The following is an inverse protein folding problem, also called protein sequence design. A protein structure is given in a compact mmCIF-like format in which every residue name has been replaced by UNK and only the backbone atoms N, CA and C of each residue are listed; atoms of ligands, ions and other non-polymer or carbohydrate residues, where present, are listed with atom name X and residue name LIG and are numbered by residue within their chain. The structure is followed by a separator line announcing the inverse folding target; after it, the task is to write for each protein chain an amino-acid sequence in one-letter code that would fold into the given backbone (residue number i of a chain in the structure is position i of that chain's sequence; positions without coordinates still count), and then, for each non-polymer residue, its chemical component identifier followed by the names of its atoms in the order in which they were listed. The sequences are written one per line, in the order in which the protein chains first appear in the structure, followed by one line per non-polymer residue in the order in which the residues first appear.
data_IF_110793608421
#
_entry.id   IF_110793608421
#
_cell.length_a   1.000
_cell.length_b   1.000
_cell.length_c   1.000
_cell.angle_alpha   90.00
_cell.angle_beta   90.00
_cell.angle_gamma   90.00
#
_symmetry.space_group_name_H-M   'P 1'
#
loop_
_entity.id
_entity.type
_entity.pdbx_description
1 polymer ?
#
# COMPACT_ATOMS: atom_id res chain seq x y z
N UNK A 1 -4.17 -28.92 10.47
CA UNK A 1 -3.48 -27.71 10.87
C UNK A 1 -2.65 -26.90 10.14
N UNK A 2 -1.89 -27.28 9.13
CA UNK A 2 -1.29 -26.39 7.74
C UNK A 2 -2.45 -25.65 6.97
N UNK A 3 -3.70 -25.85 7.10
CA UNK A 3 -4.41 -25.19 6.57
C UNK A 3 -5.07 -24.39 7.09
N UNK A 4 -4.64 -24.25 8.33
CA UNK A 4 -5.10 -23.14 10.00
C UNK A 4 -4.10 -22.24 9.59
N UNK A 5 -2.49 -22.24 9.55
CA UNK A 5 -1.76 -21.88 9.18
C UNK A 5 -1.39 -20.61 8.32
N UNK A 6 -1.79 -21.39 6.91
CA UNK A 6 -1.75 -20.58 5.57
C UNK A 6 -2.83 -19.79 5.73
N UNK A 7 -4.32 -20.29 6.09
CA UNK A 7 -5.21 -18.80 6.04
C UNK A 7 -4.65 -18.07 7.25
N UNK A 8 -4.14 -18.12 8.23
CA UNK A 8 -3.74 -17.14 9.05
C UNK A 8 -2.66 -16.27 8.50
N UNK A 9 -1.49 -16.98 8.03
CA UNK A 9 -0.24 -15.90 7.05
C UNK A 9 -0.67 -15.07 6.41
N UNK A 10 -1.60 -15.68 5.49
CA UNK A 10 -1.93 -15.26 4.22
C UNK A 10 -3.22 -13.82 4.38
N UNK A 11 -3.90 -14.10 5.64
CA UNK A 11 -5.17 -12.86 5.90
C UNK A 11 -4.86 -11.94 6.94
N UNK A 12 -3.51 -12.42 7.61
CA UNK A 12 -3.24 -11.47 8.62
C UNK A 12 -1.88 -10.29 8.16
N UNK A 13 -1.29 -10.74 6.61
CA UNK A 13 -0.87 -9.55 5.92
C UNK A 13 -1.52 -8.63 4.99
N UNK A 14 -3.08 -9.10 5.02
CA UNK A 14 -3.54 -7.61 4.01
C UNK A 14 -4.34 -6.72 5.56
N UNK A 15 -3.76 -6.42 6.42
CA UNK A 15 -4.71 -5.74 7.25
C UNK A 15 -3.76 -4.49 7.53
N UNK A 16 -2.35 -5.00 8.18
CA UNK A 16 -1.27 -4.11 8.42
C UNK A 16 -1.12 -3.32 7.05
N UNK A 17 -0.80 -3.80 6.14
CA UNK A 17 -0.15 -3.51 5.11
C UNK A 17 -0.75 -2.37 3.48
N UNK A 18 -2.10 -2.47 3.81
CA UNK A 18 -3.05 -1.77 2.81
C UNK A 18 -3.29 -0.17 3.64
N UNK A 19 -3.49 0.11 4.81
CA UNK A 19 -3.43 1.23 5.84
C UNK A 19 -2.38 2.38 5.58
N UNK A 20 -1.11 2.21 5.39
CA UNK A 20 -0.13 2.94 4.85
C UNK A 20 0.23 2.94 3.72
N UNK A 21 -0.01 2.20 2.94
CA UNK A 21 0.94 2.60 1.48
C UNK A 21 0.56 2.42 0.07
N UNK A 22 -0.95 1.83 0.49
CA UNK A 22 -1.62 1.83 -0.66
C UNK A 22 -2.85 2.95 -1.43
N UNK A 23 -3.00 4.04 0.00
CA UNK A 23 -4.18 4.95 -0.43
C UNK A 23 -3.84 6.19 -1.38
N UNK A 24 -2.41 5.99 -1.98
CA UNK A 24 -1.63 7.28 -2.73
C UNK A 24 -1.37 7.08 -4.13
N UNK A 25 -2.18 5.89 -5.17
CA UNK A 25 -2.22 5.92 -6.32
C UNK A 25 -2.62 6.53 -6.74
N UNK A 26 -2.94 7.42 -7.22
CA UNK A 26 -3.17 8.25 -8.38
C UNK A 26 -3.78 8.09 -9.34
N UNK A 27 -5.07 8.47 -10.03
CA UNK A 27 -5.50 8.98 -10.80
C UNK A 27 -5.63 10.16 -11.46
N UNK A 28 -4.90 10.69 -12.51
CA UNK A 28 -5.20 11.99 -13.65
C UNK A 28 -4.71 11.24 -14.73
N UNK A 29 -5.76 10.88 -15.78
CA UNK A 29 -5.96 10.64 -17.21
C UNK A 29 -5.49 12.45 -17.40
N UNK A 30 -4.33 12.72 -18.43
CA UNK A 30 -3.65 13.55 -19.18
C UNK A 30 -4.55 13.63 -20.30
N UNK A 31 -5.52 14.55 -20.72
CA UNK A 31 -6.04 14.72 -22.16
C UNK A 31 -5.59 15.94 -22.30
N UNK A 32 -4.42 16.31 -23.12
CA UNK A 32 -4.71 17.43 -23.67
C UNK A 32 -5.50 17.76 -24.60
N UNK A 33 -6.53 18.52 -24.86
CA UNK A 33 -6.77 19.08 -26.07
C UNK A 33 -6.95 20.39 -25.98
N UNK A 34 -5.53 21.31 -27.34
CA UNK A 34 -5.72 22.28 -27.40
C UNK A 34 -6.71 23.48 -26.82
N UNK A 35 -5.73 24.45 -26.10
CA UNK A 35 -6.47 26.09 -26.35
C UNK A 35 -6.85 26.94 -25.49
N UNK A 36 -5.99 27.42 -24.55
CA UNK A 36 -6.40 28.30 -22.90
C UNK A 36 -6.41 27.79 -21.96
N UNK A 37 -5.61 28.35 -21.12
CA UNK A 37 -5.40 27.61 -19.11
C UNK A 37 -7.02 27.92 -19.21
N UNK A 38 -7.45 26.40 -18.59
CA UNK A 38 -8.40 26.55 -17.81
C UNK A 38 -8.18 26.08 -16.86
N UNK A 39 -8.89 26.16 -15.26
CA UNK A 39 -8.47 25.64 -13.92
C UNK A 39 -8.51 24.29 -13.57
N UNK A 40 -8.13 23.39 -14.05
CA UNK A 40 -7.99 22.13 -14.39
C UNK A 40 -6.47 21.95 -14.03
N UNK A 41 -5.44 22.83 -14.57
CA UNK A 41 -3.96 22.72 -14.60
C UNK A 41 -3.89 22.05 -12.92
N UNK A 42 -4.60 22.85 -12.13
CA UNK A 42 -3.67 23.27 -10.66
C UNK A 42 -3.89 21.52 -10.10
N UNK A 43 -4.64 20.37 -10.61
CA UNK A 43 -4.86 19.59 -9.54
C UNK A 43 -3.22 18.38 -10.38
N UNK A 44 -2.75 18.43 -11.43
CA UNK A 44 -2.10 17.46 -11.75
C UNK A 44 -0.37 17.43 -10.97
N UNK A 45 -0.55 19.07 -10.50
CA UNK A 45 0.68 19.43 -9.50
C UNK A 45 0.95 18.62 -8.31
N UNK A 46 -0.70 18.33 -7.59
CA UNK A 46 -0.49 17.89 -6.26
C UNK A 46 -0.12 16.30 -6.27
N UNK A 47 0.09 15.71 -7.57
CA UNK A 47 0.66 14.38 -7.36
C UNK A 47 1.50 14.09 -7.21
N UNK A 48 2.75 14.90 -8.08
CA UNK A 48 3.73 14.96 -7.30
C UNK A 48 4.29 15.19 -6.01
N UNK A 49 3.31 16.26 -4.95
CA UNK A 49 4.10 16.26 -3.87
C UNK A 49 3.87 15.08 -3.05
N UNK A 50 2.90 14.09 -3.44
CA UNK A 50 2.95 12.73 -2.38
C UNK A 50 3.60 11.87 -3.28
N UNK A 51 4.63 12.07 -3.61
CA UNK A 51 5.36 10.95 -4.21
C UNK A 51 6.54 10.35 -3.18
N UNK A 52 6.69 11.45 -2.09
CA UNK A 52 7.71 11.72 -1.58
C UNK A 52 7.04 10.92 -0.05
N UNK A 53 6.66 9.56 0.21
CA UNK A 53 5.96 9.33 1.77
C UNK A 53 6.95 9.15 2.68
N UNK A 54 8.49 8.46 2.12
CA UNK A 54 9.57 8.38 3.09
C UNK A 54 10.23 9.76 3.88
N UNK A 55 9.53 10.58 3.40
CA UNK A 55 10.40 12.11 4.04
C UNK A 55 9.79 11.87 5.56
N UNK A 56 8.56 11.93 5.82
CA UNK A 56 7.80 12.42 6.91
C UNK A 56 7.38 11.67 8.29
N UNK A 57 7.80 10.66 8.35
CA UNK A 57 8.33 9.95 9.37
C UNK A 57 9.59 10.67 10.21
N UNK A 58 10.35 11.14 9.69
CA UNK A 58 10.88 11.93 10.65
C UNK A 58 10.72 13.49 11.42
N UNK A 59 9.66 13.82 10.89
CA UNK A 59 9.03 15.21 11.15
C UNK A 59 8.01 14.75 12.43
N UNK A 60 7.30 14.11 12.98
CA UNK A 60 6.51 13.36 14.04
C UNK A 60 8.19 12.91 15.12
N UNK A 61 9.37 12.19 14.89
CA UNK A 61 9.81 12.06 15.75
C UNK A 61 10.78 13.37 16.21
N UNK A 62 10.77 14.36 14.98
CA UNK A 62 11.34 15.92 15.94
C UNK A 62 10.45 16.71 16.35
N UNK A 63 9.04 16.34 16.45
CA UNK A 63 8.39 17.25 18.10
C UNK A 63 8.28 16.16 18.92
N UNK A 64 8.20 14.81 19.08
CA UNK A 64 8.38 13.80 20.11
C UNK A 64 9.67 14.24 20.85
N UNK A 65 10.80 14.39 20.52
CA UNK A 65 12.35 14.69 21.03
C UNK A 65 12.00 15.98 21.93
N UNK A 66 11.62 17.29 21.65
CA UNK A 66 11.44 18.24 22.44
C UNK A 66 9.93 18.59 23.44
N UNK A 67 9.20 17.39 23.93
CA UNK A 67 8.54 16.74 24.98
C UNK A 67 9.13 16.07 26.03
N UNK A 68 10.27 16.67 26.63
CA UNK A 68 10.76 15.81 28.03
C UNK A 68 11.94 16.83 28.48
N UNK A 69 12.48 17.37 29.25
CA UNK A 69 13.32 17.81 30.48
C UNK A 69 13.53 19.90 30.43
N UNK A 70 13.33 20.13 31.45
CA UNK A 70 12.94 21.45 31.73
C UNK A 70 14.71 22.08 32.72
N UNK A 71 14.42 23.39 32.57
CA UNK A 71 15.67 23.69 33.56
C UNK A 71 16.71 24.46 32.81
N UNK A 72 16.64 26.12 32.43
CA UNK A 72 18.38 26.75 33.07
C UNK A 72 19.00 27.25 31.94
N UNK A 73 18.20 28.53 32.10
CA UNK A 73 19.40 29.64 31.57
C UNK A 73 19.61 30.01 30.03
N UNK A 74 19.67 31.13 29.88
CA UNK A 74 20.54 31.91 28.94
C UNK A 74 19.88 32.36 27.64
N UNK A 75 19.03 33.57 27.40
CA UNK A 75 19.16 34.36 26.14
C UNK A 75 19.29 34.24 24.63
N UNK A 76 18.17 35.00 23.46
CA UNK A 76 18.83 34.60 22.10
C UNK A 76 17.53 33.70 21.99
N UNK A 77 16.29 34.04 21.01
CA UNK A 77 15.88 34.61 19.98
C UNK A 77 14.93 35.71 20.10
N UNK A 78 15.04 36.80 20.28
CA UNK A 78 13.66 37.57 19.76
C UNK A 78 13.94 38.17 18.69
N UNK A 79 13.03 38.26 17.43
CA UNK A 79 13.32 37.95 16.29
C UNK A 79 12.83 37.33 14.93
N UNK A 80 11.69 36.96 14.89
CA UNK A 80 10.84 36.41 13.59
C UNK A 80 9.55 36.13 14.03
N UNK A 81 9.13 37.45 14.76
CA UNK A 81 7.46 37.61 15.01
C UNK A 81 7.34 38.89 14.58
N UNK A 82 7.78 40.17 13.74
CA UNK A 82 7.39 41.10 13.22
C UNK A 82 7.30 41.58 11.52
N UNK A 83 7.61 40.40 10.82
CA UNK A 83 7.89 40.37 9.52
C UNK A 83 6.60 39.93 8.73
N UNK A 84 6.00 39.53 9.16
CA UNK A 84 4.67 38.89 8.30
C UNK A 84 3.22 39.45 8.59
N UNK A 85 3.06 40.75 8.98
CA UNK A 85 1.96 41.62 9.62
C UNK A 85 1.83 42.83 8.81
N UNK A 86 2.84 43.44 7.82
CA UNK A 86 2.48 44.59 7.39
C UNK A 86 3.06 44.43 5.55
N UNK A 87 2.26 42.83 5.09
CA UNK A 87 1.57 43.19 3.80
C UNK A 87 0.20 42.35 4.09
N UNK A 88 -0.42 42.16 4.94
CA UNK A 88 -1.97 41.78 4.38
C UNK A 88 -3.38 42.30 4.62
N UNK A 89 -2.72 43.79 4.19
CA UNK A 89 -3.64 45.00 3.54
C UNK A 89 -3.54 45.20 1.76
N UNK A 90 -4.40 44.27 1.11
CA UNK A 90 -4.77 45.10 0.01
C UNK A 90 -4.25 43.80 -1.26
N UNK A 91 -4.54 42.60 -1.10
CA UNK A 91 -5.12 41.72 -2.18
C UNK A 91 -6.60 41.61 -2.14
N UNK A 92 -7.72 42.41 -2.25
CA UNK A 92 -8.68 42.31 -2.21
C UNK A 92 -9.09 40.97 -3.17
N UNK A 93 -9.47 40.02 -2.61
CA UNK A 93 -9.78 38.87 -3.15
C UNK A 93 -10.77 38.22 -4.50
N UNK A 94 -9.97 38.53 -5.71
CA UNK A 94 -9.93 38.52 -7.44
C UNK A 94 -10.50 37.79 -7.50
N UNK A 95 -10.71 36.19 -6.62
CA UNK A 95 -11.19 35.21 -6.94
C UNK A 95 -12.45 35.16 -7.10
N UNK A 96 -13.04 33.97 -8.34
CA UNK A 96 -14.84 34.20 -8.69
C UNK A 96 -14.99 32.97 -7.59
N UNK A 97 -16.14 32.78 -7.17
CA UNK A 97 -17.44 32.33 -6.84
C UNK A 97 -16.91 30.66 -6.96
N UNK A 98 -16.67 30.39 -8.36
CA UNK A 98 -16.41 29.28 -8.37
C UNK A 98 -15.20 28.94 -8.17
N UNK A 99 -14.14 29.74 -8.18
CA UNK A 99 -12.77 29.23 -7.64
C UNK A 99 -12.48 29.07 -6.00
N UNK A 100 -13.39 29.79 -5.59
CA UNK A 100 -13.83 30.01 -3.78
C UNK A 100 -13.92 28.31 -3.24
N UNK A 101 -14.92 27.90 -4.54
CA UNK A 101 -15.40 26.86 -4.05
C UNK A 101 -14.83 25.63 -4.17
N UNK A 102 -13.81 25.93 -5.72
CA UNK A 102 -13.05 24.43 -5.55
C UNK A 102 -11.84 25.17 -4.68
N UNK A 103 -11.24 26.04 -4.06
CA UNK A 103 -10.21 25.63 -3.29
C UNK A 103 -11.36 25.13 -1.45
N UNK A 104 -12.31 25.29 -1.39
CA UNK A 104 -12.90 25.02 -0.39
C UNK A 104 -12.98 23.48 -0.07
N UNK A 105 -13.52 22.81 -1.55
CA UNK A 105 -13.15 21.53 -1.58
C UNK A 105 -12.18 20.91 -1.77
N UNK A 106 -11.04 21.50 -2.17
CA UNK A 106 -9.55 21.26 -1.64
C UNK A 106 -9.35 21.14 -0.28
N UNK A 107 -9.37 21.89 0.26
CA UNK A 107 -9.33 22.07 1.82
C UNK A 107 -10.05 21.22 2.15
N UNK A 108 -11.45 20.92 2.15
CA UNK A 108 -12.18 19.71 2.85
C UNK A 108 -11.88 18.34 2.18
N UNK A 109 -11.06 18.03 1.29
CA UNK A 109 -10.06 16.90 0.60
C UNK A 109 -9.22 16.61 1.66
N UNK A 110 -8.12 17.54 1.64
CA UNK A 110 -7.50 17.76 2.72
C UNK A 110 -7.22 17.42 4.15
N UNK A 111 -8.29 17.75 4.48
CA UNK A 111 -8.75 18.07 5.99
C UNK A 111 -8.67 16.33 6.41
N UNK A 112 -9.69 15.78 5.15
CA UNK A 112 -10.36 14.34 5.53
C UNK A 112 -8.92 13.43 5.49
N UNK A 113 -8.12 13.56 4.30
CA UNK A 113 -6.98 13.20 4.47
C UNK A 113 -6.45 13.29 5.65
N UNK A 114 -5.60 14.08 6.06
CA UNK A 114 -5.48 14.48 7.05
C UNK A 114 -5.79 13.80 8.66
N UNK A 115 -7.38 13.72 8.93
CA UNK A 115 -8.07 13.23 9.82
C UNK A 115 -8.07 11.83 9.39
N UNK A 116 -7.95 11.41 8.27
CA UNK A 116 -7.52 9.33 7.91
C UNK A 116 -5.80 8.87 8.41
N UNK A 117 -5.24 9.82 8.31
CA UNK A 117 -3.88 9.43 9.19
C UNK A 117 -3.54 9.76 10.60
N UNK A 118 -4.65 11.02 10.54
CA UNK A 118 -4.50 10.53 12.28
C UNK A 118 -5.33 9.73 13.34
N UNK A 119 -6.39 8.56 12.73
CA UNK A 119 -6.91 8.13 12.71
C UNK A 119 -8.43 8.37 13.41
N UNK A 120 -8.71 9.72 12.41
CA UNK A 120 -10.17 10.59 13.17
C UNK A 120 -10.79 10.10 12.07
N UNK A 121 -11.44 8.79 12.35
CA UNK A 121 -12.22 8.38 10.93
C UNK A 121 -13.70 8.89 10.58
N UNK A 122 -14.37 9.47 11.79
CA UNK A 122 -15.57 10.16 12.03
C UNK A 122 -15.54 11.83 11.22
N UNK A 123 -14.34 12.13 11.62
CA UNK A 123 -14.18 13.56 11.10
C UNK A 123 -13.52 13.68 9.93
N UNK A 124 -13.28 12.46 9.38
CA UNK A 124 -12.61 12.25 7.77
C UNK A 124 -14.06 12.22 6.63
N UNK A 125 -14.88 11.04 7.48
CA UNK A 125 -16.15 11.13 7.09
C UNK A 125 -16.92 12.42 6.92
N UNK A 126 -17.04 13.28 8.20
CA UNK A 126 -17.59 14.17 8.05
C UNK A 126 -17.25 15.80 6.80
N UNK A 127 -15.93 15.46 6.59
CA UNK A 127 -15.39 16.18 5.78
C UNK A 127 -15.25 15.46 3.93
N UNK A 128 -15.29 14.48 3.60
CA UNK A 128 -15.59 14.06 2.51
C UNK A 128 -16.94 14.11 2.01
N UNK A 129 -18.28 14.14 3.14
CA UNK A 129 -19.44 14.52 2.78
C UNK A 129 -19.68 15.60 2.17
N UNK A 130 -19.08 16.83 2.82
CA UNK A 130 -19.66 18.21 2.82
C UNK A 130 -18.72 18.32 1.20
N UNK A 131 -17.13 17.26 1.04
CA UNK A 131 -16.62 17.62 -0.26
C UNK A 131 -17.71 17.57 -1.58
N UNK A 132 -17.96 16.14 -1.37
CA UNK A 132 -18.66 15.30 -2.32
C UNK A 132 -19.77 16.36 -2.55
N UNK A 133 -20.83 16.52 -1.29
CA UNK A 133 -21.67 17.57 -1.67
C UNK A 133 -21.44 18.90 -2.57
N UNK A 134 -20.49 19.86 -2.07
CA UNK A 134 -19.91 21.17 -3.13
C UNK A 134 -19.25 20.41 -4.32
N UNK A 135 -18.59 19.27 -4.59
CA UNK A 135 -18.84 18.84 -6.25
C UNK A 135 -19.85 18.76 -7.09
N UNK A 136 -20.79 18.30 -6.23
CA UNK A 136 -21.67 17.69 -7.34
C UNK A 136 -22.48 19.48 -7.26
N UNK A 137 -22.48 20.23 -6.80
CA UNK A 137 -23.06 21.53 -6.67
C UNK A 137 -22.05 22.13 -8.32
N UNK A 138 -21.27 21.94 -7.89
CA UNK A 138 -19.70 23.09 -8.95
C UNK A 138 -19.83 21.75 -10.07
N UNK A 139 -20.89 20.32 -10.25
CA UNK A 139 -20.41 19.81 -11.62
C UNK A 139 -18.76 19.34 -11.81
N UNK A 140 -18.23 19.31 -10.58
CA UNK A 140 -16.67 18.82 -11.18
C UNK A 140 -16.83 17.23 -10.61
N UNK A 141 -16.74 16.79 -12.21
CA UNK A 141 -16.86 15.22 -12.03
C UNK A 141 -15.61 14.68 -11.70
N UNK A 142 -14.29 15.46 -11.61
CA UNK A 142 -12.98 14.88 -11.30
C UNK A 142 -13.18 14.60 -9.75
N UNK A 143 -13.77 16.30 -8.80
CA UNK A 143 -13.64 15.99 -7.67
C UNK A 143 -14.61 15.39 -7.20
N UNK A 144 -15.73 15.10 -7.61
CA UNK A 144 -17.00 14.17 -7.43
C UNK A 144 -16.05 12.37 -7.48
N UNK A 145 -15.60 11.84 -8.49
CA UNK A 145 -14.99 10.77 -8.16
C UNK A 145 -13.92 10.81 -7.44
N UNK A 146 -13.05 11.97 -7.03
CA UNK A 146 -12.01 11.49 -6.21
C UNK A 146 -12.92 11.44 -4.44
N UNK A 147 -13.69 12.39 -4.55
CA UNK A 147 -14.48 11.89 -3.40
C UNK A 147 -15.10 11.09 -3.35
N UNK A 148 -15.57 10.85 -3.77
CA UNK A 148 -16.29 8.53 -3.58
C UNK A 148 -14.89 7.61 -3.50
N UNK A 149 -13.98 7.73 -4.26
CA UNK A 149 -12.82 7.09 -4.19
C UNK A 149 -12.38 6.60 -2.77
N UNK A 150 -11.99 8.28 -1.76
CA UNK A 150 -11.93 8.55 -0.48
C UNK A 150 -12.34 7.98 0.18
N UNK A 151 -14.16 8.41 0.28
CA UNK A 151 -15.19 7.49 1.22
C UNK A 151 -15.02 6.25 0.87
N UNK A 152 -14.98 5.69 -0.06
CA UNK A 152 -15.00 4.07 -0.10
C UNK A 152 -13.82 3.39 0.65
N UNK A 153 -12.50 3.91 0.26
CA UNK A 153 -11.05 3.71 0.67
C UNK A 153 -11.56 3.67 2.60
N UNK A 154 -11.89 4.83 2.82
CA UNK A 154 -12.61 4.91 4.74
C UNK A 154 -13.55 3.66 4.82
N UNK A 155 -14.63 3.68 4.31
CA UNK A 155 -15.47 2.67 4.05
C UNK A 155 -14.87 0.90 4.32
N UNK A 156 -13.77 0.53 3.15
CA UNK A 156 -12.89 -0.08 3.33
C UNK A 156 -12.06 -0.51 4.74
N UNK A 157 -11.61 0.39 4.96
CA UNK A 157 -10.67 0.56 6.74
C UNK A 157 -11.42 0.41 7.59
N UNK A 158 -12.80 0.84 7.66
CA UNK A 158 -14.03 0.52 8.92
C UNK A 158 -14.56 -0.94 8.52
N UNK A 159 -14.05 -1.24 7.71
CA UNK A 159 -14.46 -2.80 6.92
C UNK A 159 -15.84 -2.85 6.86
N UNK A 160 -16.51 -1.60 6.14
CA UNK A 160 -17.93 -1.63 5.60
C UNK A 160 -17.94 -2.14 4.29
N UNK A 161 -17.62 -3.36 3.46
CA UNK A 161 -17.54 -3.67 2.75
C UNK A 161 -18.21 -3.34 1.54
N UNK A 162 -19.43 -3.56 2.30
CA UNK A 162 -20.80 -3.64 0.84
C UNK A 162 -20.97 -2.10 0.58
N UNK A 163 -20.28 -0.63 1.79
CA UNK A 163 -20.69 0.40 1.32
C UNK A 163 -19.33 0.84 0.62
N UNK A 164 -18.36 -0.15 1.04
CA UNK A 164 -16.97 0.59 -0.07
C UNK A 164 -17.41 -0.10 -1.68
N UNK A 165 -17.83 -1.01 -1.68
CA UNK A 165 -18.21 -1.85 -3.05
C UNK A 165 -19.21 -0.90 -3.67
N UNK A 166 -20.24 -0.08 -3.03
CA UNK A 166 -21.08 0.88 -3.63
C UNK A 166 -20.91 2.50 -3.95
N UNK A 167 -19.75 2.59 -3.09
CA UNK A 167 -18.91 3.71 -3.34
C UNK A 167 -17.68 3.97 -4.73
N UNK A 168 -16.99 2.93 -4.98
CA UNK A 168 -16.51 2.75 -6.06
C UNK A 168 -16.63 2.38 -7.27
N UNK A 169 -18.44 1.57 -7.31
CA UNK A 169 -19.05 1.46 -8.55
C UNK A 169 -19.75 2.67 -9.15
N UNK A 170 -20.46 3.77 -7.86
CA UNK A 170 -20.11 4.94 -8.41
C UNK A 170 -19.21 5.47 -9.15
N UNK A 171 -17.80 5.91 -8.49
CA UNK A 171 -16.49 6.33 -8.83
C UNK A 171 -16.55 6.00 -10.32
N UNK A 172 -16.51 5.10 -10.54
CA UNK A 172 -16.43 4.01 -11.66
C UNK A 172 -17.10 4.07 -12.71
N UNK A 173 -18.42 4.23 -12.12
CA UNK A 173 -19.83 4.72 -12.83
C UNK A 173 -19.70 6.40 -13.78
N UNK A 174 -18.85 6.89 -12.61
CA UNK A 174 -18.24 8.84 -12.85
C UNK A 174 -17.23 8.45 -14.42
N UNK A 175 -16.70 7.75 -13.84
CA UNK A 175 -15.81 8.08 -14.57
C UNK A 175 -15.93 7.37 -16.38
N UNK A 176 -16.47 6.25 -16.63
CA UNK A 176 -16.72 6.16 -17.61
C UNK A 176 -18.24 6.35 -18.28
N UNK A 177 -19.31 7.27 -17.26
CA UNK A 177 -19.88 8.21 -18.03
C UNK A 177 -19.08 9.41 -18.40
N UNK A 178 -18.19 10.00 -18.01
CA UNK A 178 -17.08 11.17 -18.37
C UNK A 178 -16.53 10.62 -19.72
N UNK A 179 -16.91 9.52 -20.13
CA UNK A 179 -15.55 9.08 -21.56
C UNK A 179 -14.21 8.19 -21.16
N UNK A 180 -14.19 8.31 -19.95
CA UNK A 180 -13.00 7.49 -19.72
C UNK A 180 -12.81 6.21 -19.93
N UNK A 181 -11.76 5.81 -20.96
CA UNK A 181 -11.97 4.27 -21.70
C UNK A 181 -12.00 2.91 -20.34
N UNK A 182 -12.61 1.95 -20.85
CA UNK A 182 -12.35 0.24 -19.90
C UNK A 182 -11.26 0.53 -19.99
N UNK A 183 -10.11 0.32 -20.55
CA UNK A 183 -8.63 -0.09 -20.57
C UNK A 183 -8.06 0.77 -20.15
N UNK A 184 -8.46 2.35 -19.77
CA UNK A 184 -7.43 3.05 -19.01
C UNK A 184 -6.94 2.53 -17.63
N UNK A 185 -5.99 3.07 -17.39
CA UNK A 185 -5.08 2.43 -16.22
C UNK A 185 -6.09 2.70 -14.64
N UNK A 186 -7.14 4.19 -14.74
CA UNK A 186 -7.65 4.36 -13.23
C UNK A 186 -8.59 3.34 -13.52
N UNK A 187 -9.05 3.30 -14.61
CA UNK A 187 -10.49 2.33 -14.34
C UNK A 187 -10.15 0.76 -13.95
N UNK A 188 -8.71 0.39 -14.72
CA UNK A 188 -8.34 -0.66 -14.23
C UNK A 188 -8.25 -0.61 -12.75
N UNK A 189 -7.66 0.39 -12.02
CA UNK A 189 -7.59 0.69 -10.93
C UNK A 189 -8.38 0.11 -9.96
N UNK A 190 -9.73 0.86 -10.35
CA UNK A 190 -10.93 0.88 -9.78
C UNK A 190 -11.50 -0.59 -9.61
N UNK A 191 -11.36 -1.29 -11.08
CA UNK A 191 -11.30 -2.58 -10.79
C UNK A 191 -10.76 -3.44 -10.06
N UNK A 192 -9.34 -3.11 -10.14
CA UNK A 192 -8.63 -3.46 -9.22
C UNK A 192 -9.14 -3.99 -7.35
N UNK A 193 -9.56 -2.61 -6.91
CA UNK A 193 -10.05 -2.14 -5.95
C UNK A 193 -11.52 -3.26 -5.32
N UNK A 194 -12.14 -3.03 -6.24
CA UNK A 194 -13.44 -4.25 -6.52
C UNK A 194 -13.21 -5.41 -6.57
N UNK A 195 -12.30 -6.05 -7.00
CA UNK A 195 -11.75 -7.37 -7.14
C UNK A 195 -11.33 -7.89 -5.48
N UNK A 196 -10.59 -7.11 -5.22
CA UNK A 196 -9.94 -7.12 -3.54
C UNK A 196 -11.53 -7.06 -2.65
N UNK A 197 -12.64 -6.23 -2.90
CA UNK A 197 -13.12 -5.73 -2.01
C UNK A 197 -14.06 -6.88 -2.32
N UNK A 198 -14.25 -8.02 -3.39
CA UNK A 198 -15.10 -9.29 -3.60
C UNK A 198 -14.26 -10.22 -3.13
N UNK A 199 -12.56 -10.32 -3.09
CA UNK A 199 -12.05 -11.44 -2.34
C UNK A 199 -13.08 -11.37 -1.07
N UNK A 200 -12.36 -10.39 -0.05
CA UNK A 200 -12.61 -10.15 1.45
C UNK A 200 -14.11 -10.36 1.68
N UNK A 201 -15.10 -10.48 0.31
CA UNK A 201 -16.29 -10.74 0.90
C UNK A 201 -16.99 -12.27 0.38
N UNK A 202 -15.47 -12.86 0.32
CA UNK A 202 -16.06 -14.55 -0.19
C UNK A 202 -16.71 -14.55 -1.70
N UNK A 203 -16.89 -13.58 -2.18
CA UNK A 203 -17.22 -14.04 -3.59
C UNK A 203 -15.95 -14.03 -4.98
N UNK A 204 -15.99 -15.38 -4.66
CA UNK A 204 -14.90 -16.34 -5.51
C UNK A 204 -14.76 -15.80 -6.39
N UNK A 205 -16.47 -16.11 -7.62
CA UNK A 205 -16.21 -15.54 -9.06
C UNK A 205 -15.95 -14.23 -9.70
N UNK A 206 -16.47 -13.55 -9.00
CA UNK A 206 -16.36 -12.32 -8.72
C UNK A 206 -15.13 -11.36 -8.52
N UNK A 207 -14.57 -11.93 -7.65
CA UNK A 207 -12.79 -11.70 -7.44
C UNK A 207 -12.06 -12.13 -8.55
N UNK A 208 -12.61 -14.04 -8.81
CA UNK A 208 -11.40 -13.88 -10.23
C UNK A 208 -11.31 -13.54 -11.34
N UNK A 209 -12.80 -13.10 -11.67
CA UNK A 209 -13.52 -12.04 -12.75
C UNK A 209 -12.70 -10.88 -12.79
N UNK A 210 -12.69 -10.27 -11.96
CA UNK A 210 -11.76 -9.13 -11.26
C UNK A 210 -11.11 -8.89 -11.82
N UNK A 211 -9.92 -9.95 -11.04
CA UNK A 211 -8.31 -10.10 -11.34
C UNK A 211 -7.67 -10.17 -12.78
N UNK A 212 -8.83 -10.69 -13.15
CA UNK A 212 -8.66 -11.50 -14.70
C UNK A 212 -8.21 -10.49 -15.41
N UNK A 213 -9.62 -9.66 -15.88
CA UNK A 213 -9.49 -8.25 -16.27
C UNK A 213 -8.72 -7.46 -15.74
N UNK A 214 -8.30 -6.95 -14.72
CA UNK A 214 -7.29 -6.38 -14.69
C UNK A 214 -5.98 -6.90 -15.28
N UNK A 215 -5.80 -7.70 -15.22
CA UNK A 215 -4.48 -8.46 -15.73
C UNK A 215 -4.06 -8.32 -17.69
N UNK A 216 -5.34 -8.93 -17.64
CA UNK A 216 -5.83 -9.26 -19.14
C UNK A 216 -5.15 -8.11 -20.30
N UNK A 217 -6.89 -6.98 -19.66
CA UNK A 217 -6.39 -5.24 -19.94
C UNK A 217 -5.61 -4.82 -20.13
N UNK A 218 -4.06 -4.79 -18.96
CA UNK A 218 -2.36 -4.14 -18.88
C UNK A 218 -2.04 -4.86 -19.38
N UNK A 219 -1.83 -6.49 -19.58
CA UNK A 219 -1.18 -6.74 -20.82
C UNK A 219 -1.66 -6.71 -22.02
N UNK A 220 -2.81 -6.74 -22.62
CA UNK A 220 -3.20 -6.35 -23.91
C UNK A 220 -3.03 -5.01 -24.29
N UNK A 221 -2.76 -4.11 -23.10
CA UNK A 221 -2.28 -2.97 -23.23
C UNK A 221 -0.96 -2.21 -23.71
N UNK A 222 -0.05 -3.44 -22.76
CA UNK A 222 1.34 -3.53 -22.92
C UNK A 222 2.10 -4.09 -24.59
N UNK A 223 1.31 -4.94 -24.81
CA UNK A 223 1.48 -5.75 -26.18
C UNK A 223 1.06 -4.98 -27.67
N UNK A 224 -0.06 -4.03 -27.28
CA UNK A 224 0.11 -3.12 -28.48
C UNK A 224 1.22 -2.04 -28.58
N UNK A 225 1.11 -1.52 -27.63
CA UNK A 225 2.69 -0.67 -27.30
C UNK A 225 3.57 -1.05 -27.79
N UNK A 226 4.76 -2.31 -27.51
CA UNK A 226 5.29 -3.16 -27.91
C UNK A 226 5.42 -3.12 -29.13
N UNK A 227 4.85 -3.21 -30.19
CA UNK A 227 4.35 -2.76 -31.59
C UNK A 227 4.41 -1.77 -31.83
N UNK A 228 4.31 -0.90 -31.65
CA UNK A 228 4.47 0.25 -32.14
C UNK A 228 6.08 0.70 -32.75
N UNK A 229 6.63 1.77 -33.43
CA UNK A 229 7.69 2.07 -34.14
C UNK A 229 8.35 2.78 -33.20
N UNK A 230 9.50 2.74 -33.28
CA UNK A 230 10.53 3.62 -32.12
C UNK A 230 10.35 5.26 -32.48
N UNK A 231 10.14 5.65 -33.98
CA UNK A 231 10.26 6.90 -33.65
C UNK A 231 8.56 7.23 -33.07
N UNK A 232 7.50 6.62 -32.54
CA UNK A 232 6.54 6.75 -31.99
C UNK A 232 6.94 7.28 -30.65
N UNK A 233 7.51 6.85 -30.07
CA UNK A 233 7.99 6.81 -28.39
C UNK A 233 8.44 7.54 -27.57
N UNK A 234 7.13 9.12 -27.00
CA UNK A 234 7.78 9.93 -26.79
C UNK A 234 7.81 9.75 -25.24
N UNK A 235 8.75 10.96 -24.74
CA UNK A 235 8.82 10.60 -23.12
C UNK A 235 7.41 10.33 -22.23
N UNK A 236 6.43 10.74 -22.56
CA UNK A 236 5.14 10.66 -22.09
C UNK A 236 4.61 9.35 -22.27
N UNK A 237 4.94 8.74 -23.39
CA UNK A 237 4.25 7.27 -23.76
C UNK A 237 4.98 6.61 -22.51
N UNK A 238 6.70 6.74 -22.80
CA UNK A 238 7.27 5.73 -22.20
C UNK A 238 7.16 5.44 -20.40
N UNK A 239 6.65 7.02 -19.85
CA UNK A 239 6.06 7.23 -18.61
C UNK A 239 5.07 6.58 -18.61
N UNK A 240 3.84 6.86 -19.30
CA UNK A 240 2.44 6.20 -18.69
C UNK A 240 2.56 4.60 -19.40
N UNK A 241 3.68 4.26 -20.08
CA UNK A 241 3.96 2.66 -19.95
C UNK A 241 4.41 1.90 -18.94
N UNK A 242 5.79 2.79 -18.02
CA UNK A 242 6.08 2.05 -16.99
C UNK A 242 5.11 2.42 -15.70
N UNK A 243 4.15 3.41 -15.41
CA UNK A 243 2.82 3.42 -14.47
C UNK A 243 2.09 2.24 -15.02
N UNK A 244 1.61 1.57 -16.53
CA UNK A 244 1.06 0.94 -16.89
C UNK A 244 1.68 -0.71 -16.25
N UNK A 245 3.19 -0.73 -16.09
CA UNK A 245 4.01 -2.10 -15.81
C UNK A 245 3.57 -2.01 -14.24
N UNK A 246 3.80 -1.25 -13.30
CA UNK A 246 3.47 -0.77 -11.71
C UNK A 246 2.14 -1.28 -11.64
N UNK A 247 1.11 -0.80 -12.39
CA UNK A 247 0.13 -1.37 -12.03
C UNK A 247 -0.45 -2.84 -12.60
N UNK A 248 0.22 -3.33 -13.28
CA UNK A 248 0.44 -4.64 -13.85
C UNK A 248 0.94 -5.50 -12.40
N UNK A 249 2.07 -5.10 -11.86
CA UNK A 249 2.99 -5.91 -10.78
C UNK A 249 1.94 -5.76 -9.63
N UNK A 250 1.26 -4.53 -9.68
CA UNK A 250 0.31 -4.80 -8.64
C UNK A 250 -1.00 -5.22 -8.54
N UNK A 251 -1.75 -5.53 -9.71
CA UNK A 251 -2.68 -6.50 -10.07
C UNK A 251 -2.37 -7.99 -9.69
N UNK A 252 -0.92 -8.26 -10.21
CA UNK A 252 -0.59 -9.51 -9.90
C UNK A 252 -0.05 -9.74 -8.39
N UNK A 253 0.32 -9.05 -7.70
CA UNK A 253 1.17 -8.85 -6.30
C UNK A 253 -0.86 -9.19 -5.50
N UNK A 254 -1.93 -8.22 -5.82
CA UNK A 254 -3.25 -8.99 -4.93
C UNK A 254 -3.88 -9.69 -5.42
N UNK A 255 -3.70 -10.64 -6.60
CA UNK A 255 -4.09 -11.18 -7.29
C UNK A 255 -3.35 -13.19 -6.35
N UNK A 256 -1.99 -12.67 -6.11
CA UNK A 256 -1.41 -13.67 -6.06
C UNK A 256 -1.75 -14.17 -4.25
N UNK A 257 -2.30 -13.21 -3.42
CA UNK A 257 -2.22 -13.03 -2.32
C UNK A 257 -3.65 -13.61 -2.22
N UNK A 258 -4.83 -13.68 -2.56
CA UNK A 258 -6.02 -13.81 -3.06
C UNK A 258 -6.00 -15.61 -3.45
N UNK A 259 -5.01 -15.83 -4.41
CA UNK A 259 -4.40 -17.16 -4.59
C UNK A 259 -4.16 -17.77 -3.66
N UNK A 260 -3.35 -17.64 -3.04
CA UNK A 260 -2.47 -18.40 -1.50
C UNK A 260 -3.60 -18.42 -0.54
N UNK A 261 -4.70 -17.56 -0.25
CA UNK A 261 -5.72 -17.44 0.54
C UNK A 261 -6.72 -18.71 0.38
N UNK A 262 -6.55 -19.55 -1.10
CA UNK A 262 -7.27 -20.34 -1.42
C UNK A 262 -6.46 -21.67 -1.86
N UNK A 263 -5.03 -21.76 -1.33
CA UNK A 263 -4.28 -22.77 -1.33
C UNK A 263 -3.77 -22.92 -2.61
N UNK A 264 -3.71 -22.34 -3.55
CA UNK A 264 -3.32 -22.34 -5.31
C UNK A 264 -2.21 -21.85 -5.54
N UNK A 265 -1.51 -22.55 -4.41
CA UNK A 265 0.13 -21.63 -4.47
C UNK A 265 0.61 -21.94 -5.73
N UNK A 266 0.74 -23.03 -6.53
CA UNK A 266 1.79 -22.87 -7.25
C UNK A 266 1.29 -21.35 -8.49
N UNK A 267 -0.13 -21.81 -8.64
CA UNK A 267 -0.21 -19.94 -9.10
C UNK A 267 -0.26 -18.68 -8.91
N UNK A 268 -0.05 -18.83 -7.55
CA UNK A 268 0.23 -17.42 -6.63
C UNK A 268 1.70 -17.41 -6.76
N UNK A 269 2.51 -18.62 -6.41
CA UNK A 269 3.92 -17.90 -6.96
C UNK A 269 4.44 -17.44 -8.12
N UNK A 270 3.58 -18.02 -9.34
CA UNK A 270 4.00 -17.64 -10.79
C UNK A 270 3.73 -16.03 -10.65
N UNK A 271 2.25 -15.45 -10.10
CA UNK A 271 1.97 -14.46 -9.73
C UNK A 271 2.89 -13.27 -9.02
N UNK A 272 3.45 -13.82 -7.69
CA UNK A 272 4.58 -12.95 -7.15
C UNK A 272 5.61 -13.17 -8.21
N UNK A 273 6.42 -14.23 -8.75
CA UNK A 273 7.49 -14.05 -9.89
C UNK A 273 7.09 -12.87 -10.71
N UNK A 274 6.11 -12.66 -11.04
CA UNK A 274 5.58 -11.88 -11.78
C UNK A 274 5.97 -10.52 -11.64
N UNK A 275 5.06 -10.46 -10.66
CA UNK A 275 5.49 -9.27 -10.08
C UNK A 275 6.50 -8.59 -9.27
N UNK A 276 7.54 -9.55 -8.80
CA UNK A 276 8.60 -9.39 -8.53
C UNK A 276 9.76 -8.51 -9.74
N UNK A 277 9.48 -9.53 -10.60
CA UNK A 277 10.67 -9.06 -12.04
C UNK A 277 10.17 -7.90 -12.54
N UNK A 278 8.76 -7.32 -12.49
CA UNK A 278 8.22 -6.27 -12.53
C UNK A 278 8.91 -4.71 -11.31
N UNK A 279 8.34 -5.43 -10.53
CA UNK A 279 8.86 -4.38 -9.57
C UNK A 279 10.61 -4.14 -9.58
N UNK A 280 11.61 -5.01 -9.59
CA UNK A 280 12.65 -5.14 -9.94
C UNK A 280 13.37 -4.48 -11.23
N UNK A 281 12.29 -4.44 -12.53
CA UNK A 281 13.22 -4.23 -13.45
C UNK A 281 12.63 -2.42 -13.71
N UNK A 282 11.16 -1.92 -12.72
CA UNK A 282 10.90 -0.68 -12.71
C UNK A 282 11.46 0.42 -11.51
N UNK A 283 12.02 -0.22 -10.83
CA UNK A 283 11.81 0.37 -9.36
C UNK A 283 13.06 0.24 -8.48
N UNK A 284 14.09 -0.88 -8.94
CA UNK A 284 15.14 -1.25 -8.53
C UNK A 284 15.05 -2.56 -7.46
N UNK A 285 16.23 -3.13 -6.77
CA UNK A 285 16.40 -4.53 -6.08
C UNK A 285 16.40 -3.61 -4.49
N UNK A 286 16.30 -2.48 -4.46
CA UNK A 286 16.14 -2.21 -2.95
C UNK A 286 15.12 -1.52 -2.44
N UNK A 287 14.10 -1.29 -3.65
CA UNK A 287 12.87 -0.79 -3.60
C UNK A 287 11.66 -1.88 -2.53
N UNK A 288 11.00 -0.71 -1.23
CA UNK A 288 10.22 -1.11 -0.54
C UNK A 288 9.19 -2.72 -0.94
N UNK A 289 8.62 -2.69 -2.06
CA UNK A 289 7.63 -3.31 -2.71
C UNK A 289 8.56 -4.63 -3.24
N UNK A 290 9.93 -4.52 -3.86
CA UNK A 290 10.67 -5.18 -4.40
C UNK A 290 10.96 -6.12 -2.97
N UNK A 291 11.41 -5.81 -2.39
CA UNK A 291 11.85 -6.68 -0.55
C UNK A 291 10.82 -7.42 -0.35
N UNK A 292 9.30 -6.60 -0.52
CA UNK A 292 8.10 -7.05 0.04
C UNK A 292 7.57 -8.36 -0.77
N UNK A 293 8.04 -8.33 -2.03
CA UNK A 293 7.66 -9.14 -3.01
C UNK A 293 8.55 -10.81 -2.70
N UNK A 294 9.85 -10.31 -2.19
CA UNK A 294 10.54 -11.44 -2.60
C UNK A 294 10.39 -12.20 -0.92
N UNK A 295 10.28 -11.63 0.06
CA UNK A 295 9.58 -11.80 1.23
C UNK A 295 8.01 -13.12 1.16
N UNK A 296 7.26 -12.44 0.16
CA UNK A 296 5.55 -12.99 -0.25
C UNK A 296 6.06 -14.12 -0.71
N UNK A 297 6.91 -14.27 -1.93
CA UNK A 297 7.77 -15.41 -2.91
C UNK A 297 7.86 -16.49 -2.13
N UNK A 298 8.74 -16.03 -0.96
CA UNK A 298 9.76 -17.19 -0.24
C UNK A 298 8.34 -17.84 0.90
N UNK A 299 7.74 -17.04 1.18
CA UNK A 299 6.57 -17.44 2.24
C UNK A 299 5.52 -18.35 1.23
N UNK A 300 5.68 -18.28 0.07
CA UNK A 300 4.80 -19.64 -1.27
C UNK A 300 6.17 -20.51 -0.78
N UNK A 301 7.28 -20.42 -1.43
CA UNK A 301 7.89 -21.40 -1.64
C UNK A 301 7.94 -22.59 0.27
N UNK A 302 8.00 -21.96 0.49
CA UNK A 302 8.01 -22.36 1.75
C UNK A 302 6.36 -23.57 2.13
N UNK A 303 5.73 -22.81 1.52
CA UNK A 303 4.30 -23.32 1.74
C UNK A 303 4.14 -24.82 0.45
N UNK A 304 4.87 -24.48 0.00
CA UNK A 304 5.04 -25.75 -0.91
C UNK A 304 5.93 -26.39 -0.58
N UNK A 305 6.79 -26.28 0.52
CA UNK A 305 8.34 -27.32 1.07
C UNK A 305 9.08 -27.19 0.47
N UNK A 306 9.03 -26.08 -0.31
CA UNK A 306 11.02 -25.87 -0.77
C UNK A 306 11.33 -24.66 -0.11
N UNK A 307 11.90 -25.22 1.06
CA UNK A 307 12.50 -24.06 2.19
C UNK A 307 13.79 -23.94 1.99
N UNK A 308 14.74 -24.82 1.01
CA UNK A 308 15.60 -24.16 0.79
C UNK A 308 16.08 -23.02 -0.27
N UNK A 309 15.33 -23.05 -0.86
CA UNK A 309 15.00 -22.00 -2.04
C UNK A 309 14.17 -20.59 -1.54
N UNK A 310 13.40 -21.10 -0.82
CA UNK A 310 12.54 -19.66 0.35
C UNK A 310 13.57 -19.09 1.07
N UNK A 311 14.53 -19.79 1.60
CA UNK A 311 15.47 -19.39 2.79
C UNK A 311 16.57 -18.44 1.56
N UNK A 312 16.46 -18.57 0.96
CA UNK A 312 18.14 -18.49 -0.33
C UNK A 312 17.06 -16.75 -0.47
N UNK A 313 15.65 -16.33 -0.47
CA UNK A 313 15.26 -15.69 -1.34
C UNK A 313 14.92 -14.85 0.48
N UNK A 314 14.32 -15.03 1.15
CA UNK A 314 14.05 -13.95 1.99
C UNK A 314 15.83 -13.56 2.82
N UNK A 315 16.56 -14.55 3.06
CA UNK A 315 17.80 -14.21 3.27
C UNK A 315 18.53 -12.70 2.13
N UNK A 316 18.14 -12.97 1.21
CA UNK A 316 18.62 -12.07 0.10
C UNK A 316 17.74 -10.45 0.45
N UNK A 317 16.78 -10.89 0.39
CA UNK A 317 15.61 -9.73 1.38
C UNK A 317 16.02 -8.78 2.07
N UNK A 318 16.44 -9.78 2.95
CA UNK A 318 16.68 -9.56 4.74
C UNK A 318 17.83 -8.25 4.71
N UNK A 319 19.13 -8.59 3.43
CA UNK A 319 19.93 -8.55 3.60
C UNK A 319 20.10 -7.14 2.90
N UNK A 320 19.42 -6.73 1.78
CA UNK A 320 19.44 -5.81 1.04
C UNK A 320 18.38 -4.56 1.90
N UNK A 321 17.50 -5.31 2.74
CA UNK A 321 16.89 -4.52 3.72
C UNK A 321 17.65 -3.75 4.51
N UNK A 322 18.84 -4.84 5.50
CA UNK A 322 19.84 -3.81 6.16
C UNK A 322 20.30 -2.91 5.73
N UNK A 323 20.52 -3.35 4.56
CA UNK A 323 21.91 -1.87 3.46
C UNK A 323 21.02 -0.45 3.28
N UNK A 324 19.76 -0.72 2.92
CA UNK A 324 18.74 0.29 2.62
C UNK A 324 18.36 1.06 3.40
N UNK A 325 18.00 0.68 5.00
CA UNK A 325 17.68 1.01 5.99
C UNK A 325 15.74 0.61 5.60
N UNK A 326 15.16 0.07 5.09
CA UNK A 326 13.89 -0.45 4.94
C UNK A 326 13.32 -0.47 6.45
N UNK A 327 11.75 -0.11 6.48
CA UNK A 327 11.12 0.74 7.90
C UNK A 327 10.26 -0.75 8.25
N UNK A 328 10.24 -1.57 7.42
CA UNK A 328 9.35 -3.06 7.85
C UNK A 328 10.59 -4.18 8.07
N UNK A 329 11.66 -3.71 8.38
CA UNK A 329 12.49 -5.02 8.57
C UNK A 329 12.27 -5.95 9.10
N UNK A 330 11.35 -5.58 10.51
CA UNK A 330 10.77 -6.58 11.42
C UNK A 330 10.18 -7.81 10.91
N UNK A 331 9.31 -7.36 9.15
CA UNK A 331 8.63 -8.14 9.23
C UNK A 331 9.50 -9.22 8.06
N UNK A 332 10.37 -9.08 7.45
CA UNK A 332 11.37 -9.58 6.61
C UNK A 332 11.98 -11.06 7.76
N UNK A 333 12.52 -10.40 8.46
CA UNK A 333 12.95 -11.38 9.62
C UNK A 333 12.13 -12.08 10.38
N UNK A 334 10.91 -11.66 10.62
CA UNK A 334 9.86 -12.58 11.00
C UNK A 334 9.79 -13.67 10.32
N UNK A 335 9.49 -13.53 9.04
CA UNK A 335 9.38 -14.42 7.50
C UNK A 335 10.62 -15.67 7.47
N UNK A 336 11.71 -14.86 7.69
CA UNK A 336 13.05 -15.75 7.90
C UNK A 336 12.28 -16.67 9.09
N UNK A 337 12.56 -16.55 10.08
CA UNK A 337 12.45 -17.03 11.56
C UNK A 337 11.40 -17.93 11.33
N UNK A 338 10.32 -17.54 10.90
CA UNK A 338 9.54 -18.96 10.65
C UNK A 338 9.78 -20.16 9.47
N UNK A 339 10.25 -19.42 8.55
CA UNK A 339 10.50 -20.57 7.82
C UNK A 339 11.78 -21.36 7.96
N UNK A 340 13.17 -20.99 8.65
CA UNK A 340 13.79 -21.69 9.77
C UNK A 340 13.14 -22.59 10.39
N UNK A 341 11.98 -22.14 11.11
CA UNK A 341 11.05 -22.81 12.15
C UNK A 341 10.75 -24.21 11.46
N UNK A 342 9.57 -23.60 10.27
CA UNK A 342 9.92 -24.86 9.29
C UNK A 342 10.64 -26.06 8.87
N UNK A 343 11.81 -25.30 8.55
CA UNK A 343 13.25 -26.15 8.42
C UNK A 343 14.01 -27.18 9.68
N UNK A 344 13.36 -26.67 10.71
CA UNK A 344 13.49 -27.44 11.76
C UNK A 344 14.86 -26.79 12.25
N UNK A 345 15.35 -25.56 11.98
CA UNK A 345 16.47 -25.14 12.49
C UNK A 345 16.02 -24.01 13.40
N UNK A 346 15.67 -24.21 14.78
CA UNK A 346 15.26 -23.74 16.10
C UNK A 346 15.78 -22.81 16.74
N UNK A 347 17.52 -23.06 16.65
CA UNK A 347 17.80 -21.93 17.33
C UNK A 347 18.08 -20.60 16.64
N UNK A 348 18.60 -21.33 15.45
CA UNK A 348 18.50 -19.45 14.82
C UNK A 348 17.11 -19.06 14.42
N UNK A 349 16.02 -19.66 14.31
CA UNK A 349 14.58 -19.24 14.46
C UNK A 349 14.43 -17.97 15.74
N UNK A 350 14.62 -18.63 16.85
CA UNK A 350 14.33 -17.76 18.15
C UNK A 350 15.39 -16.79 18.02
N UNK A 351 16.62 -16.88 17.57
CA UNK A 351 17.29 -15.32 17.30
C UNK A 351 16.91 -14.24 16.51
N UNK A 352 16.32 -14.44 15.15
CA UNK A 352 15.51 -14.10 14.16
C UNK A 352 14.73 -13.47 14.56
N UNK A 353 13.53 -14.39 14.97
CA UNK A 353 12.02 -13.37 16.02
C UNK A 353 12.46 -12.76 16.97
N UNK A 354 13.40 -12.76 17.84
CA UNK A 354 13.59 -11.81 18.64
C UNK A 354 14.34 -10.83 18.40
N UNK A 355 15.49 -10.67 16.92
CA UNK A 355 15.91 -9.46 16.37
C UNK A 355 14.74 -8.81 16.02
N UNK A 356 13.54 -9.29 15.16
CA UNK A 356 12.13 -8.84 14.95
C UNK A 356 11.28 -7.84 15.63
N UNK A 357 11.74 -9.12 16.81
CA UNK A 357 10.68 -8.32 18.08
C UNK A 357 10.94 -7.17 18.26
N UNK A 358 12.36 -6.76 18.49
CA UNK A 358 12.79 -5.77 19.11
C UNK A 358 12.51 -4.44 17.90
N UNK A 359 12.83 -4.94 17.17
CA UNK A 359 12.65 -3.63 15.65
C UNK A 359 10.87 -3.24 15.56
N UNK A 360 10.16 -4.33 15.71
CA UNK A 360 8.87 -4.32 16.07
C UNK A 360 8.27 -3.33 16.64
N UNK A 361 8.52 -3.38 18.17
CA UNK A 361 8.52 -2.46 18.95
C UNK A 361 9.16 -0.80 18.90
N UNK A 362 10.47 -1.32 17.92
CA UNK A 362 10.69 0.66 18.39
C UNK A 362 9.94 1.17 16.94
N UNK A 363 9.59 0.14 15.69
CA UNK A 363 8.49 0.62 15.13
C UNK A 363 7.17 0.93 15.49
N UNK A 364 6.57 0.44 16.36
CA UNK A 364 5.60 0.28 16.94
C UNK A 364 4.19 -0.22 16.80
N UNK A 365 4.77 -1.41 15.89
CA UNK A 365 4.29 -2.21 15.02
C UNK A 365 3.21 -3.45 16.11
N UNK A 366 2.68 -3.29 16.42
CA UNK A 366 1.43 -4.28 17.68
C UNK A 366 1.23 -5.22 16.72
N UNK A 367 1.25 -5.55 15.33
CA UNK A 367 0.06 -6.65 14.85
C UNK A 367 1.35 -7.67 14.64
N UNK A 368 2.56 -6.98 14.05
CA UNK A 368 4.05 -7.85 14.29
C UNK A 368 4.66 -7.98 15.05
N UNK A 369 4.21 -7.12 16.50
CA UNK A 369 4.30 -7.96 17.64
C UNK A 369 3.91 -8.92 17.93
N UNK A 370 2.40 -9.30 18.16
CA UNK A 370 2.07 -10.36 18.14
C UNK A 370 1.96 -11.35 17.41
N UNK A 371 2.12 -11.56 16.13
CA UNK A 371 2.56 -12.52 15.26
C UNK A 371 4.48 -13.29 15.39
N UNK A 372 5.04 -12.53 15.95
CA UNK A 372 6.21 -12.51 15.82
C UNK A 372 6.51 -13.49 17.60
N UNK A 373 5.21 -13.02 18.57
CA UNK A 373 4.86 -14.09 19.45
C UNK A 373 4.33 -15.38 19.58
N UNK A 374 3.21 -15.22 18.73
CA UNK A 374 3.00 -16.51 18.16
C UNK A 374 3.98 -17.50 17.61
N UNK A 375 4.68 -16.71 16.89
CA UNK A 375 6.33 -17.66 16.11
C UNK A 375 6.89 -18.06 17.23
N UNK A 376 7.39 -17.60 18.10
CA UNK A 376 8.35 -17.53 19.12
C UNK A 376 7.56 -19.06 20.36
N UNK A 377 6.43 -19.21 20.16
CA UNK A 377 5.46 -19.71 20.94
C UNK A 377 5.44 -21.45 20.49
N UNK A 378 5.19 -21.59 18.96
CA UNK A 378 5.60 -22.63 18.47
C UNK A 378 7.18 -22.68 18.24
N UNK A 379 8.33 -21.91 18.04
CA UNK A 379 9.31 -22.72 18.24
C UNK A 379 9.48 -23.27 19.56
N UNK A 380 9.06 -22.89 20.73
CA UNK A 380 8.83 -23.21 22.03
C UNK A 380 8.44 -24.80 22.31
N UNK A 381 7.24 -24.76 21.60
CA UNK A 381 6.56 -26.43 21.78
C UNK A 381 7.38 -27.10 20.94
N UNK A 382 7.72 -26.89 19.69
CA UNK A 382 8.78 -27.88 18.54
C UNK A 382 9.71 -28.09 19.50
N UNK A 383 10.57 -27.45 20.01
CA UNK A 383 11.70 -27.47 21.04
C UNK A 383 11.50 -28.76 22.40
N UNK A 384 9.88 -28.29 22.91
CA UNK A 384 9.53 -29.16 24.18
C UNK A 384 9.44 -30.70 23.80
N UNK A 385 8.72 -30.81 22.56
CA UNK A 385 7.99 -32.36 21.48
C UNK A 385 9.38 -32.83 20.86
N UNK A 386 10.73 -32.27 20.79
CA UNK A 386 11.89 -32.89 20.54
C UNK A 386 12.61 -33.23 21.73
N UNK A 387 12.24 -32.56 22.59
CA UNK A 387 12.98 -33.12 23.80
C UNK A 387 12.35 -34.42 24.30
N UNK A 388 11.34 -34.26 24.19
CA UNK A 388 10.27 -35.90 24.30
C UNK A 388 10.72 -36.68 23.77
N UNK A 389 10.60 -36.55 22.61
CA UNK A 389 10.63 -37.81 21.68
C UNK A 389 12.37 -37.92 21.75
N UNK A 390 13.54 -37.63 22.32
CA UNK A 390 14.49 -38.16 22.81
C UNK A 390 14.74 -38.22 23.89
N UNK A 391 13.87 -38.34 25.14
CA UNK A 391 13.80 -38.95 26.10
C UNK A 391 13.23 -40.28 25.89
N UNK A 392 12.10 -40.34 24.85
CA UNK A 392 11.47 -41.87 24.78
C UNK A 392 12.15 -42.81 24.00
N UNK A 393 13.24 -41.96 23.32
CA UNK A 393 13.90 -43.09 22.26
C UNK A 393 15.09 -44.00 23.42
N UNK A 394 15.60 -42.96 24.16
CA UNK A 394 16.47 -43.18 25.54
C UNK A 394 16.29 -44.47 26.52
N UNK A 395 14.86 -44.40 26.70
CA UNK A 395 14.20 -44.80 27.36
C UNK A 395 13.65 -46.50 26.81
N UNK A 396 13.90 -46.33 25.62
CA UNK A 396 13.59 -47.47 24.62
C UNK A 396 14.74 -48.66 24.60
N UNK A 397 16.11 -47.86 24.22
CA UNK A 397 17.38 -48.36 24.35
C UNK A 397 18.09 -48.96 25.22
#
# INVERSE_FOLDING_TARGET
MAASCVRRAVLCQTLSRYVCSNLIRISAGNRQQSGRPVAGQRWASWEQVSRHQCIWKNIQDAQRRRGGGGGGGGRRVLWAAVAFSLFSGSDEDQRDEAQKKEDEMILLLKKAKLSIHRGQLQAASGFLHQAVALAHQTHNHQAIIYSYSLMANLAYVQGQLNHAEKLFKAAMSFMLSGGTPEDDNAVIEMSLKLATIYAEQNEAELAERGFRFCTESLEAKLEKQKQLPAEQQTEEQEALRKDTRLLLGLCLDSRARYRASHLHLNQAAQDYQNALNICRQEQGETHPQTLVLMSDLATILDLQGHHDDALVLVQQAVDLSRSAGHPDQHVLLGNLAGILLHKGQLEDSVRFYQEALNLARQAGDQEAVDQIQEGLKEVKTKKDQETKDEQEKAAQD
#
